data_IF_510016317417
#
_entry.id   IF_510016317417
#
_cell.length_a   1.000
_cell.length_b   1.000
_cell.length_c   1.000
_cell.angle_alpha   90.00
_cell.angle_beta   90.00
_cell.angle_gamma   90.00
#
_symmetry.space_group_name_H-M   'P 1'
#
loop_
_entity.id
_entity.type
_entity.pdbx_description
1 polymer ?
#
# COMPACT_ATOMS: atom_id res chain seq x y z
N UNK A 1 6.24 37.19 -51.92
CA UNK A 1 4.79 37.23 -51.26
C UNK A 1 5.07 36.77 -49.90
N UNK A 2 4.22 37.47 -48.99
CA UNK A 2 4.90 37.45 -47.52
C UNK A 2 3.43 36.47 -47.33
N UNK A 3 3.57 35.06 -46.58
CA UNK A 3 2.80 34.37 -46.15
C UNK A 3 2.35 34.81 -44.89
N UNK A 4 0.87 34.82 -44.65
CA UNK A 4 0.21 35.18 -43.63
C UNK A 4 0.64 34.25 -42.19
N UNK A 5 1.37 34.74 -41.68
CA UNK A 5 1.32 33.93 -39.97
C UNK A 5 -0.29 33.69 -39.88
N UNK A 6 -0.62 32.78 -39.62
CA UNK A 6 -2.45 32.47 -38.91
C UNK A 6 -1.41 31.97 -37.42
N UNK A 7 -1.92 32.50 -36.67
CA UNK A 7 -2.03 31.97 -35.06
C UNK A 7 -3.07 31.70 -34.70
N UNK A 8 -2.86 31.49 -32.65
CA UNK A 8 -4.02 30.76 -32.39
C UNK A 8 -4.98 31.94 -32.12
N UNK A 9 -6.30 31.96 -31.98
CA UNK A 9 -7.29 33.08 -31.46
C UNK A 9 -7.57 32.77 -29.44
N UNK A 10 -7.32 33.94 -29.15
CA UNK A 10 -7.63 33.60 -28.04
C UNK A 10 -9.26 33.09 -27.57
N UNK A 11 -10.19 32.94 -27.99
CA UNK A 11 -11.41 31.99 -28.50
C UNK A 11 -11.02 30.41 -28.31
N UNK A 12 -9.75 30.17 -29.12
CA UNK A 12 -9.50 28.46 -29.46
C UNK A 12 -8.99 28.13 -28.00
N UNK A 13 -8.24 29.07 -27.56
CA UNK A 13 -7.40 28.64 -26.04
C UNK A 13 -8.41 28.65 -25.03
N UNK A 14 -9.44 29.61 -24.65
CA UNK A 14 -10.61 29.37 -23.55
C UNK A 14 -11.44 27.91 -24.07
N UNK A 15 -11.88 27.40 -25.18
CA UNK A 15 -12.70 26.48 -25.48
C UNK A 15 -11.44 24.97 -25.15
N UNK A 16 -10.34 25.22 -25.59
CA UNK A 16 -9.38 24.03 -24.81
C UNK A 16 -9.40 23.90 -23.52
N UNK A 17 -8.86 25.05 -22.87
CA UNK A 17 -8.51 25.12 -21.09
C UNK A 17 -10.14 24.42 -20.11
N UNK A 18 -10.75 25.02 -21.21
CA UNK A 18 -12.46 24.41 -20.20
C UNK A 18 -12.55 22.71 -21.00
N UNK A 19 -12.49 22.57 -22.05
CA UNK A 19 -12.42 20.97 -21.85
C UNK A 19 -11.15 20.30 -21.50
N UNK A 20 -10.00 20.40 -21.06
CA UNK A 20 -8.83 20.02 -20.48
C UNK A 20 -9.44 20.24 -18.94
N UNK A 21 -9.90 21.23 -18.25
CA UNK A 21 -11.03 21.43 -17.06
C UNK A 21 -11.63 20.09 -16.38
N UNK A 22 -12.59 20.17 -17.64
CA UNK A 22 -13.68 18.93 -17.35
C UNK A 22 -13.02 17.61 -17.31
N UNK A 23 -11.72 17.09 -18.20
CA UNK A 23 -11.03 15.79 -18.31
C UNK A 23 -10.40 15.96 -17.18
N UNK A 24 -9.87 16.63 -16.69
CA UNK A 24 -8.70 16.65 -15.09
C UNK A 24 -9.41 16.46 -13.89
N UNK A 25 -11.00 16.78 -14.12
CA UNK A 25 -11.69 16.80 -12.90
C UNK A 25 -11.68 15.39 -12.78
N UNK A 26 -12.29 14.56 -13.99
CA UNK A 26 -12.56 12.97 -13.64
C UNK A 26 -11.20 12.36 -13.74
N UNK A 27 -10.24 12.80 -14.56
CA UNK A 27 -9.08 12.14 -14.40
C UNK A 27 -8.07 11.70 -12.87
N UNK A 28 -8.22 13.10 -12.12
CA UNK A 28 -7.56 13.30 -11.32
C UNK A 28 -7.74 11.91 -10.02
N UNK A 29 -8.76 11.64 -9.51
CA UNK A 29 -9.35 11.09 -8.81
C UNK A 29 -8.82 8.99 -9.34
N UNK A 30 -9.12 9.03 -9.95
CA UNK A 30 -8.75 7.84 -10.71
C UNK A 30 -7.24 7.69 -11.07
N UNK A 31 -6.20 8.32 -11.20
CA UNK A 31 -4.65 8.33 -11.47
C UNK A 31 -4.26 8.29 -9.83
N UNK A 32 -4.90 8.82 -8.87
CA UNK A 32 -4.61 8.83 -7.99
C UNK A 32 -4.66 7.16 -6.90
N UNK A 33 -5.92 6.59 -7.69
CA UNK A 33 -6.14 5.67 -7.00
C UNK A 33 -5.01 4.13 -7.98
N UNK A 34 -4.65 4.38 -9.14
CA UNK A 34 -3.83 3.96 -9.61
C UNK A 34 -2.53 3.50 -9.52
N UNK A 35 -2.17 4.67 -8.87
CA UNK A 35 -1.04 5.36 -7.96
C UNK A 35 -0.89 4.65 -6.56
N UNK A 36 -1.25 4.76 -5.61
CA UNK A 36 -1.67 3.81 -5.05
C UNK A 36 -1.95 2.48 -4.83
N UNK A 37 -2.40 1.98 -5.70
CA UNK A 37 -2.41 0.30 -6.40
C UNK A 37 -1.03 0.16 -6.40
N UNK A 38 -0.56 0.46 -7.23
CA UNK A 38 1.24 0.10 -7.44
C UNK A 38 2.15 0.15 -5.66
N UNK A 39 1.76 1.48 -5.57
CA UNK A 39 2.44 1.47 -3.83
C UNK A 39 1.98 0.27 -2.98
N UNK A 40 1.24 -0.15 -3.10
CA UNK A 40 0.37 -1.26 -2.23
C UNK A 40 0.73 -2.76 -2.51
N UNK A 41 1.08 -2.65 -4.11
CA UNK A 41 1.78 -4.50 -4.49
C UNK A 41 3.19 -3.98 -4.13
N UNK A 42 3.80 -2.90 -3.90
CA UNK A 42 5.01 -3.35 -3.98
C UNK A 42 5.27 -3.20 -2.48
N UNK A 43 4.49 -2.61 -1.47
CA UNK A 43 4.20 -2.97 -0.17
C UNK A 43 3.47 -4.25 0.65
N UNK A 44 3.02 -4.95 -0.62
CA UNK A 44 2.57 -6.80 -0.75
C UNK A 44 3.68 -6.98 -0.43
N UNK A 45 4.77 -6.84 -1.21
CA UNK A 45 6.10 -7.76 -1.41
C UNK A 45 7.05 -7.65 -0.53
N UNK A 46 6.97 -6.51 0.58
CA UNK A 46 7.69 -6.62 1.80
C UNK A 46 7.01 -7.17 3.00
N UNK A 47 5.31 -7.06 2.87
CA UNK A 47 4.86 -8.22 3.87
C UNK A 47 4.90 -9.46 3.31
N UNK A 48 5.15 -9.68 2.34
CA UNK A 48 6.02 -11.53 2.14
C UNK A 48 7.31 -11.77 2.47
N UNK A 49 8.16 -10.73 1.98
CA UNK A 49 9.33 -10.73 2.69
C UNK A 49 9.17 -10.92 4.05
N UNK A 50 8.86 -10.24 4.79
CA UNK A 50 8.85 -10.25 6.25
C UNK A 50 8.21 -11.63 6.95
N UNK A 51 7.19 -12.49 6.15
CA UNK A 51 6.57 -13.69 6.49
C UNK A 51 7.72 -14.59 5.85
N UNK A 52 8.24 -14.34 4.81
CA UNK A 52 9.89 -14.85 4.68
C UNK A 52 10.49 -15.15 5.41
N UNK A 53 11.12 -14.32 5.83
CA UNK A 53 12.40 -14.07 6.74
C UNK A 53 11.63 -14.68 8.15
N UNK A 54 10.79 -14.38 8.73
CA UNK A 54 10.06 -14.74 10.01
C UNK A 54 10.16 -16.57 10.12
N UNK A 55 10.18 -16.75 9.02
CA UNK A 55 10.19 -18.89 8.70
C UNK A 55 11.31 -18.96 8.62
N UNK A 56 11.93 -18.89 7.86
CA UNK A 56 13.71 -18.71 7.61
C UNK A 56 14.16 -18.88 9.19
N UNK A 57 13.80 -17.48 9.86
CA UNK A 57 14.36 -17.78 11.26
C UNK A 57 13.62 -18.74 12.80
N UNK A 58 12.62 -18.92 12.32
CA UNK A 58 11.65 -20.33 12.99
C UNK A 58 12.43 -21.27 12.56
N UNK A 59 12.84 -21.80 11.42
CA UNK A 59 13.19 -23.08 10.90
C UNK A 59 15.24 -22.98 11.75
N UNK A 60 16.01 -22.20 11.64
CA UNK A 60 17.08 -21.72 12.34
C UNK A 60 16.70 -21.96 14.20
N UNK A 61 16.02 -21.21 14.66
CA UNK A 61 15.83 -21.58 16.22
C UNK A 61 14.93 -22.25 16.58
N UNK A 62 15.03 -23.41 16.24
CA UNK A 62 14.29 -24.47 16.73
C UNK A 62 13.02 -24.59 16.97
N UNK A 63 12.28 -24.24 15.60
CA UNK A 63 10.50 -23.73 15.31
C UNK A 63 10.01 -22.70 16.33
N UNK A 64 10.95 -21.66 17.05
CA UNK A 64 9.86 -20.71 17.95
C UNK A 64 10.49 -19.67 17.09
N UNK A 65 9.10 -18.55 17.10
CA UNK A 65 9.74 -17.42 16.37
C UNK A 65 9.74 -16.39 17.89
N UNK A 66 10.26 -14.80 17.29
CA UNK A 66 10.76 -14.22 18.34
C UNK A 66 9.70 -12.95 18.16
N UNK A 67 9.29 -12.26 19.16
CA UNK A 67 8.65 -10.69 19.00
C UNK A 67 9.37 -9.95 18.82
N UNK A 68 10.81 -9.78 19.12
CA UNK A 68 11.74 -9.23 19.20
C UNK A 68 12.56 -9.13 17.40
N UNK A 69 12.35 -9.95 17.09
CA UNK A 69 12.92 -10.55 15.66
C UNK A 69 11.92 -10.17 14.50
N UNK A 70 10.47 -10.25 14.82
CA UNK A 70 9.69 -9.24 13.87
C UNK A 70 9.40 -7.94 13.89
N UNK A 71 9.67 -7.27 15.04
CA UNK A 71 9.68 -6.01 15.44
C UNK A 71 11.02 -5.27 14.85
N UNK A 72 12.27 -6.23 14.54
CA UNK A 72 13.17 -5.71 13.69
C UNK A 72 13.27 -5.80 12.52
N UNK A 73 12.43 -6.57 12.02
CA UNK A 73 12.26 -6.75 10.28
C UNK A 73 10.99 -5.90 10.21
N UNK A 74 9.84 -5.78 10.79
CA UNK A 74 9.00 -4.37 10.75
C UNK A 74 9.90 -3.08 10.46
N UNK A 75 10.67 -2.68 11.98
CA UNK A 75 11.23 -2.12 11.85
C UNK A 75 12.32 -0.98 10.81
N UNK A 76 12.93 -2.45 10.10
CA UNK A 76 14.26 -2.49 9.11
C UNK A 76 13.13 -2.02 7.74
N UNK A 77 11.87 -2.60 7.40
CA UNK A 77 10.84 -2.03 6.22
C UNK A 77 10.47 -0.68 7.09
N UNK A 78 10.03 -0.04 7.82
CA UNK A 78 9.88 1.06 8.42
C UNK A 78 10.59 2.29 8.22
N UNK A 79 12.39 2.04 7.89
CA UNK A 79 13.26 3.39 7.98
C UNK A 79 13.36 3.40 6.92
N UNK A 80 13.00 2.68 5.62
CA UNK A 80 12.71 3.20 4.25
C UNK A 80 12.12 4.34 4.34
N UNK A 81 12.77 5.59 3.45
CA UNK A 81 12.30 7.02 3.54
C UNK A 81 11.28 6.99 2.35
N UNK A 82 11.12 6.06 1.59
CA UNK A 82 10.87 6.41 0.34
C UNK A 82 9.31 5.42 0.51
N UNK A 83 8.66 4.58 1.83
CA UNK A 83 7.77 4.22 1.92
C UNK A 83 6.07 5.14 1.60
N UNK A 84 6.05 4.11 1.18
CA UNK A 84 4.07 4.81 1.89
C UNK A 84 2.98 4.04 2.43
N UNK A 85 3.90 3.27 3.27
CA UNK A 85 2.79 2.55 3.98
C UNK A 85 3.83 1.82 5.23
N UNK A 86 3.80 2.44 6.49
CA UNK A 86 3.91 1.73 8.07
C UNK A 86 3.44 0.29 7.82
N UNK A 87 4.39 -0.12 8.09
CA UNK A 87 4.09 -1.89 8.56
C UNK A 87 4.16 -2.09 9.73
N UNK A 88 2.52 -2.24 10.68
CA UNK A 88 2.38 -2.65 11.88
C UNK A 88 1.88 -3.95 12.10
N UNK A 89 2.89 -4.88 13.01
CA UNK A 89 2.01 -6.36 13.59
C UNK A 89 0.87 -5.48 14.92
N UNK A 90 0.36 -6.59 14.95
CA UNK A 90 -0.49 -6.72 15.80
C UNK A 90 -0.76 -8.05 16.15
N UNK A 91 -0.31 -8.73 17.64
CA UNK A 91 0.18 -9.84 18.21
C UNK A 91 -1.46 -10.10 19.05
N UNK A 92 -2.05 -11.30 18.56
CA UNK A 92 -3.04 -11.83 19.15
C UNK A 92 -2.60 -11.74 20.91
N UNK A 93 -1.30 -12.49 21.02
CA UNK A 93 -0.79 -12.61 22.10
C UNK A 93 0.58 -11.97 22.46
N UNK A 94 1.17 -11.56 22.98
CA UNK A 94 2.99 -11.15 23.62
C UNK A 94 3.69 -12.15 23.50
N UNK A 95 3.28 -13.61 23.34
CA UNK A 95 3.84 -14.98 23.71
C UNK A 95 3.64 -16.08 22.86
N UNK A 96 2.97 -15.84 22.18
CA UNK A 96 2.84 -16.69 21.27
C UNK A 96 2.81 -16.03 19.48
N UNK A 97 3.88 -16.24 19.27
CA UNK A 97 4.13 -15.39 18.13
C UNK A 97 3.76 -16.26 16.47
N UNK A 98 3.24 -17.31 17.04
CA UNK A 98 2.35 -18.69 16.28
C UNK A 98 1.22 -17.46 15.09
N UNK A 99 0.66 -16.88 15.78
CA UNK A 99 -0.45 -16.49 15.24
C UNK A 99 -0.52 -14.92 15.11
N UNK A 100 0.53 -14.08 14.78
CA UNK A 100 0.79 -12.74 14.38
C UNK A 100 -0.20 -12.19 13.03
N UNK A 101 -0.14 -11.61 12.83
CA UNK A 101 -0.70 -10.71 11.89
C UNK A 101 -0.25 -8.84 11.55
N UNK A 102 0.38 -8.92 10.52
CA UNK A 102 1.07 -7.35 9.95
C UNK A 102 -0.42 -6.67 9.08
N UNK A 103 -0.01 -5.55 9.27
CA UNK A 103 -1.16 -4.62 8.55
C UNK A 103 -0.28 -3.63 7.69
N UNK A 104 -0.80 -2.71 6.88
CA UNK A 104 -0.43 -1.63 6.13
C UNK A 104 -1.27 -0.28 6.68
N UNK A 105 -0.42 0.49 7.18
CA UNK A 105 -1.05 1.71 7.63
C UNK A 105 -0.65 2.76 6.67
N UNK A 106 -1.49 3.57 5.56
CA UNK A 106 -0.99 4.38 4.79
C UNK A 106 -0.31 5.91 5.85
N UNK A 107 0.53 6.40 5.15
CA UNK A 107 1.48 7.68 5.47
C UNK A 107 1.21 8.65 4.86
N UNK A 108 0.34 8.43 3.49
CA UNK A 108 0.22 8.88 2.20
C UNK A 108 -1.14 9.92 2.08
N UNK A 109 -1.28 11.54 2.23
CA UNK A 109 -2.53 11.57 1.97
C UNK A 109 -3.42 11.42 1.05
N UNK A 110 -4.84 11.12 0.91
CA UNK A 110 -5.47 10.44 -0.22
C UNK A 110 -5.38 8.66 -0.11
N UNK A 111 -4.33 8.10 0.70
CA UNK A 111 -4.52 6.69 0.55
C UNK A 111 -5.37 5.95 1.48
N UNK A 112 -6.29 4.95 0.79
CA UNK A 112 -6.80 4.57 2.34
C UNK A 112 -6.69 2.88 2.20
N UNK A 113 -6.45 2.30 1.08
CA UNK A 113 -6.53 1.17 1.18
C UNK A 113 -5.19 0.20 1.76
N UNK A 114 -5.58 -0.82 2.06
CA UNK A 114 -4.49 -1.52 3.34
C UNK A 114 -4.94 -2.96 2.90
N UNK A 115 -3.65 -3.74 3.66
CA UNK A 115 -3.57 -5.00 3.42
C UNK A 115 -3.24 -5.16 4.37
N UNK A 116 -3.73 -6.56 5.26
CA UNK A 116 -3.34 -7.50 5.72
C UNK A 116 -2.92 -8.58 5.79
N UNK A 117 -1.59 -9.67 6.20
CA UNK A 117 -0.88 -11.02 5.82
C UNK A 117 -1.22 -11.47 7.58
N UNK A 118 -1.47 -12.88 7.76
CA UNK A 118 -1.40 -13.50 8.38
C UNK A 118 0.05 -14.14 8.44
N UNK A 119 0.24 -14.99 9.60
CA UNK A 119 1.50 -15.46 9.65
C UNK A 119 1.45 -16.76 8.76
N UNK A 120 0.62 -16.78 8.46
CA UNK A 120 0.61 -18.05 7.11
C UNK A 120 0.88 -17.89 5.63
N UNK A 121 1.09 -16.35 5.78
CA UNK A 121 1.31 -15.54 4.30
C UNK A 121 0.22 -15.43 3.66
N UNK A 122 -1.32 -15.74 3.77
CA UNK A 122 -2.51 -15.40 3.34
C UNK A 122 -2.71 -13.84 3.59
N UNK A 123 -2.56 -13.16 2.47
CA UNK A 123 -3.17 -11.65 2.09
C UNK A 123 -4.64 -11.45 1.94
N UNK A 124 -5.24 -10.42 2.84
CA UNK A 124 -6.35 -9.97 2.70
C UNK A 124 -6.45 -7.93 2.26
N UNK A 125 -6.91 -7.82 1.23
CA UNK A 125 -7.43 -6.46 0.39
C UNK A 125 -8.57 -5.85 1.73
N UNK A 126 -8.00 -4.65 2.16
CA UNK A 126 -9.24 -3.91 2.90
C UNK A 126 -9.14 -2.28 2.49
N UNK A 127 -10.61 -1.99 2.49
CA UNK A 127 -11.00 -0.44 2.02
C UNK A 127 -10.47 0.45 2.87
N UNK A 128 -9.93 0.08 4.40
CA UNK A 128 -9.61 1.10 5.39
C UNK A 128 -8.11 0.32 6.01
N UNK A 129 -7.73 1.36 6.38
CA UNK A 129 -6.34 0.53 7.45
C UNK A 129 -7.05 0.03 8.67
N UNK A 130 -8.48 0.82 9.30
CA UNK A 130 -9.02 0.31 10.70
C UNK A 130 -9.58 -0.74 10.29
N UNK A 131 -10.01 -1.43 8.98
CA UNK A 131 -10.39 -2.53 8.32
C UNK A 131 -9.61 -3.56 8.60
N UNK A 132 -8.42 -3.70 8.54
CA UNK A 132 -7.02 -4.37 8.27
C UNK A 132 -6.46 -4.35 9.54
N UNK A 133 -6.45 -3.67 10.76
CA UNK A 133 -6.09 -3.39 11.74
C UNK A 133 -7.11 -4.65 12.54
N UNK A 134 -8.64 -4.34 12.29
CA UNK A 134 -9.58 -5.01 12.80
C UNK A 134 -9.72 -6.39 12.70
N UNK A 135 -9.21 -6.81 11.66
CA UNK A 135 -9.47 -7.99 10.62
C UNK A 135 -10.91 -8.31 10.36
N UNK A 136 -11.41 -7.21 9.55
CA UNK A 136 -12.79 -6.93 9.59
C UNK A 136 -12.88 -8.06 8.47
N UNK A 137 -14.60 -8.66 8.36
CA UNK A 137 -15.06 -9.57 7.73
C UNK A 137 -15.19 -8.71 6.31
N UNK A 138 -15.41 -7.62 6.39
CA UNK A 138 -15.59 -6.87 4.77
C UNK A 138 -13.64 -7.06 3.82
N UNK A 139 -12.82 -7.49 4.36
CA UNK A 139 -11.85 -7.74 4.00
C UNK A 139 -11.37 -8.96 3.16
N UNK A 140 -11.11 -9.09 1.67
CA UNK A 140 -11.17 -9.86 0.79
C UNK A 140 -9.73 -10.32 0.39
N UNK A 141 -9.86 -12.02 0.20
CA UNK A 141 -8.59 -12.74 0.59
C UNK A 141 -7.75 -12.39 -0.99
N UNK A 142 -6.75 -11.89 -1.19
CA UNK A 142 -6.10 -11.90 -2.51
C UNK A 142 -5.41 -13.31 -2.25
N UNK A 143 -5.74 -14.40 -3.68
CA UNK A 143 -4.43 -15.42 -3.57
C UNK A 143 -3.37 -15.00 -4.89
N UNK A 144 -2.89 -15.69 -4.67
CA UNK A 144 -1.44 -15.34 -4.93
C UNK A 144 -1.55 -15.26 -6.62
#
# INVERSE_FOLDING_TARGET
>A
MKKKTRGFTLVEMMVVIAIIGILAAIAMPSYQSHIEKTHLAAAKNHLLDIVAQMRQNKLRNNGSYSTAGLATLINSKNSDSKRRYNFVSALTDNSDINTYYIYLQPIQNGYTKSLYITAAGTIYECKTASEAQSKSSACTMINK
#
